data_IF_772772699776
#
_entry.id   IF_772772699776
#
_cell.length_a   1.000
_cell.length_b   1.000
_cell.length_c   1.000
_cell.angle_alpha   90.00
_cell.angle_beta   90.00
_cell.angle_gamma   90.00
#
_symmetry.space_group_name_H-M   'P 1'
#
loop_
_entity.id
_entity.type
_entity.pdbx_description
1 polymer ?
#
# COMPACT_ATOMS: atom_id res chain seq x y z
N UNK A 1 19.64 13.04 -1.99
CA UNK A 1 18.82 14.01 -0.74
C UNK A 1 18.33 14.37 -1.45
N UNK A 2 19.12 15.82 -2.24
CA UNK A 2 18.47 16.72 -3.57
C UNK A 2 16.79 16.27 -3.97
N UNK A 3 17.41 15.27 -4.31
CA UNK A 3 16.15 14.13 -5.64
C UNK A 3 14.72 14.55 -4.50
N UNK A 4 14.87 13.77 -3.31
CA UNK A 4 13.98 13.58 -2.28
C UNK A 4 13.21 14.66 -2.08
N UNK A 5 14.30 15.73 -1.63
CA UNK A 5 13.23 17.33 -1.45
C UNK A 5 12.19 17.95 -2.85
N UNK A 6 12.77 17.99 -3.46
CA UNK A 6 12.55 18.18 -4.66
C UNK A 6 11.26 17.51 -5.22
N UNK A 7 11.60 16.12 -4.82
CA UNK A 7 9.59 15.41 -4.96
C UNK A 7 9.13 15.95 -3.35
N UNK A 8 9.15 16.15 -2.40
CA UNK A 8 9.00 16.38 -1.63
C UNK A 8 7.94 18.04 -1.92
N UNK A 9 8.67 18.53 -2.17
CA UNK A 9 8.35 19.95 -2.18
C UNK A 9 7.64 20.03 -3.97
N UNK A 10 7.37 19.60 -4.78
CA UNK A 10 6.71 19.14 -6.26
C UNK A 10 5.44 18.11 -5.61
N UNK A 11 5.24 17.59 -4.60
CA UNK A 11 3.94 17.41 -3.97
C UNK A 11 3.39 18.18 -3.89
N UNK A 12 3.76 18.81 -2.76
CA UNK A 12 3.19 19.85 -1.94
C UNK A 12 2.78 20.52 -2.82
N UNK A 13 3.32 21.51 -3.46
CA UNK A 13 3.18 22.87 -4.68
C UNK A 13 1.97 22.02 -5.49
N UNK A 14 1.42 20.41 -5.62
CA UNK A 14 0.02 20.04 -6.47
C UNK A 14 -0.83 19.77 -5.53
N UNK A 15 -0.80 20.13 -4.38
CA UNK A 15 -1.81 19.22 -3.20
C UNK A 15 -1.66 17.94 -3.16
N UNK A 16 -0.45 17.60 -2.95
CA UNK A 16 -0.85 15.55 -3.16
C UNK A 16 0.05 15.67 -1.55
N UNK A 17 -0.53 14.78 -0.34
CA UNK A 17 0.49 15.19 0.73
C UNK A 17 1.47 13.92 1.13
N UNK A 18 2.29 14.11 1.23
CA UNK A 18 3.73 13.67 1.12
C UNK A 18 3.25 12.57 2.70
N UNK A 19 3.66 11.17 2.32
CA UNK A 19 3.31 9.97 3.55
C UNK A 19 4.66 9.32 3.52
N UNK A 20 5.50 8.89 4.65
CA UNK A 20 6.94 8.08 4.98
C UNK A 20 7.82 9.09 4.22
N UNK A 21 7.94 10.36 4.49
CA UNK A 21 9.46 10.61 3.89
C UNK A 21 8.91 12.32 4.79
N UNK A 22 10.22 12.42 5.55
CA UNK A 22 10.11 13.75 6.21
C UNK A 22 11.94 14.68 6.18
N UNK A 23 11.87 15.74 6.83
CA UNK A 23 13.06 16.54 6.65
C UNK A 23 14.16 16.08 7.47
N UNK A 24 13.73 15.08 7.98
CA UNK A 24 14.68 14.10 9.28
C UNK A 24 13.59 12.97 9.77
N UNK A 25 14.28 12.13 10.65
CA UNK A 25 14.00 10.91 10.92
C UNK A 25 12.88 11.16 11.61
N UNK A 26 12.43 11.83 12.56
CA UNK A 26 11.33 12.31 13.68
C UNK A 26 9.99 12.62 12.46
N UNK A 27 10.35 13.26 11.41
CA UNK A 27 9.18 13.99 10.93
C UNK A 27 9.11 13.00 9.55
N UNK A 28 9.93 12.36 9.01
CA UNK A 28 9.77 10.61 8.36
C UNK A 28 8.54 9.98 8.80
N UNK A 29 9.01 9.28 10.56
CA UNK A 29 7.96 8.88 11.21
C UNK A 29 6.45 9.01 11.58
N UNK A 30 6.38 9.90 11.15
CA UNK A 30 4.78 10.97 11.68
C UNK A 30 3.57 10.74 10.76
N UNK A 31 2.94 9.82 11.38
CA UNK A 31 1.63 10.03 10.67
C UNK A 31 1.02 11.00 10.17
N UNK A 32 0.04 10.93 8.70
CA UNK A 32 -0.98 11.89 7.93
C UNK A 32 -1.79 11.40 8.49
N UNK A 33 -3.18 12.95 8.71
CA UNK A 33 -4.10 12.62 8.94
C UNK A 33 -4.96 12.97 8.13
N UNK A 34 -6.05 12.82 7.37
CA UNK A 34 -6.97 13.11 6.42
C UNK A 34 -8.32 13.12 6.87
N UNK A 35 -9.04 13.99 6.81
CA UNK A 35 -10.37 14.36 7.21
C UNK A 35 -11.03 14.01 5.66
N UNK A 36 -11.93 12.95 5.73
CA UNK A 36 -13.26 13.38 4.25
C UNK A 36 -14.21 12.67 4.79
N UNK A 37 -15.18 12.98 4.15
CA UNK A 37 -16.56 12.77 4.67
C UNK A 37 -17.29 12.62 6.15
N UNK A 38 -16.33 13.59 6.92
CA UNK A 38 -16.45 13.27 8.47
C UNK A 38 -15.72 11.95 9.52
N UNK A 39 -14.62 11.29 8.05
CA UNK A 39 -14.02 10.30 8.97
C UNK A 39 -12.63 10.79 8.57
N UNK A 40 -12.13 10.38 9.51
CA UNK A 40 -10.60 10.99 10.43
C UNK A 40 -9.48 9.86 9.84
N UNK A 41 -8.69 9.78 8.54
CA UNK A 41 -7.98 8.65 8.41
C UNK A 41 -6.70 9.05 8.25
N UNK A 42 -5.96 7.95 9.27
CA UNK A 42 -4.33 7.61 9.47
C UNK A 42 -3.93 7.20 8.75
N UNK A 43 -2.66 7.25 8.35
CA UNK A 43 -1.64 6.84 7.41
C UNK A 43 -0.49 6.52 8.04
N UNK A 44 0.10 5.64 7.76
CA UNK A 44 1.24 5.60 8.56
C UNK A 44 2.21 4.77 6.93
N UNK A 45 3.40 5.11 6.36
CA UNK A 45 4.68 4.39 5.23
C UNK A 45 5.72 3.92 5.90
N UNK A 46 5.99 2.81 5.35
CA UNK A 46 7.56 2.52 5.50
C UNK A 46 8.13 1.51 4.39
N UNK A 47 9.18 2.22 4.35
CA UNK A 47 10.28 1.28 3.61
C UNK A 47 11.01 -0.08 4.60
N UNK A 48 10.56 -1.05 4.05
CA UNK A 48 11.69 -1.82 4.78
C UNK A 48 13.28 -2.34 3.95
N UNK A 49 13.73 -1.15 2.86
CA UNK A 49 14.87 -1.02 1.88
C UNK A 49 15.78 -0.37 2.89
N UNK A 50 16.83 -0.04 3.11
CA UNK A 50 17.69 1.46 2.93
C UNK A 50 17.37 2.01 1.48
N UNK A 51 17.78 3.70 1.95
CA UNK A 51 17.71 4.20 0.90
C UNK A 51 18.89 4.29 0.22
N UNK A 52 19.04 3.87 -1.40
CA UNK A 52 20.09 4.00 -1.93
C UNK A 52 20.68 5.05 -2.06
N UNK A 53 22.24 5.08 -2.52
CA UNK A 53 23.30 5.95 -2.78
C UNK A 53 23.17 7.44 -1.84
N UNK A 54 22.94 6.87 -0.26
CA UNK A 54 23.45 7.84 0.66
C UNK A 54 24.04 7.00 1.80
N UNK A 55 24.56 7.73 2.91
CA UNK A 55 24.87 7.38 4.53
C UNK A 55 23.80 7.48 5.31
N UNK A 56 23.16 7.09 5.79
CA UNK A 56 21.74 7.29 6.74
C UNK A 56 22.11 8.22 7.58
N UNK A 57 21.83 9.52 8.22
CA UNK A 57 21.67 10.62 8.88
C UNK A 57 20.32 10.81 9.50
N UNK A 58 19.96 11.09 10.76
CA UNK A 58 18.71 11.03 11.38
C UNK A 58 18.59 12.60 11.54
N UNK A 59 19.28 13.51 11.00
CA UNK A 59 19.03 14.99 10.79
C UNK A 59 18.57 15.72 9.51
N UNK A 60 18.56 14.54 8.34
CA UNK A 60 18.73 15.22 7.65
C UNK A 60 17.65 14.75 6.47
N UNK A 61 16.93 14.72 5.46
CA UNK A 61 15.65 14.72 4.74
C UNK A 61 15.89 13.08 4.15
N UNK A 62 15.00 12.20 4.82
CA UNK A 62 15.02 10.62 4.21
C UNK A 62 13.68 10.41 4.10
N UNK A 63 13.39 8.71 3.64
CA UNK A 63 12.16 8.16 4.20
C UNK A 63 11.66 7.73 5.20
N UNK A 64 10.75 7.27 5.44
CA UNK A 64 10.53 6.08 6.62
C UNK A 64 11.03 5.02 7.00
N UNK A 65 11.94 4.72 7.28
CA UNK A 65 12.87 3.28 7.25
C UNK A 65 12.45 2.81 8.43
N UNK A 66 11.48 1.34 7.73
CA UNK A 66 10.35 0.47 9.06
C UNK A 66 11.73 0.08 10.02
N UNK A 67 11.26 0.03 11.00
CA UNK A 67 11.82 -0.20 12.40
C UNK A 67 10.40 -1.13 13.74
N UNK A 68 10.97 -2.24 13.49
CA UNK A 68 9.83 -3.34 13.76
C UNK A 68 9.85 -3.19 15.48
N UNK A 69 10.76 -2.52 16.44
CA UNK A 69 10.59 -2.14 17.75
C UNK A 69 10.05 -0.48 17.49
N UNK A 70 9.71 0.17 16.87
CA UNK A 70 9.10 1.01 16.58
C UNK A 70 7.41 1.06 16.12
N UNK A 71 7.30 0.03 15.68
CA UNK A 71 6.28 -0.52 14.71
C UNK A 71 4.94 -0.44 15.44
N UNK A 72 4.85 -0.64 17.17
CA UNK A 72 3.69 -1.00 18.20
C UNK A 72 3.52 0.05 18.31
N UNK A 73 4.34 0.83 18.89
CA UNK A 73 4.02 2.42 19.39
C UNK A 73 3.40 3.66 18.51
N UNK A 74 4.07 3.58 17.12
CA UNK A 74 3.90 3.97 16.61
C UNK A 74 2.76 4.04 15.62
N UNK A 75 1.74 3.07 15.68
CA UNK A 75 0.44 2.50 14.72
C UNK A 75 -0.43 2.78 16.90
N UNK A 76 -0.31 2.26 17.38
CA UNK A 76 -1.14 2.36 18.64
C UNK A 76 -1.28 4.30 19.26
N UNK A 77 -0.05 5.38 18.93
CA UNK A 77 -0.37 6.89 18.82
C UNK A 77 -1.43 6.95 17.52
N UNK A 78 -0.70 6.61 16.71
CA UNK A 78 -1.43 6.75 14.87
C UNK A 78 -3.33 6.73 15.49
N UNK A 79 -3.32 5.52 15.59
CA UNK A 79 -4.51 5.34 16.22
C UNK A 79 -5.70 5.76 17.20
N UNK A 80 -4.99 6.72 18.43
CA UNK A 80 -6.13 7.27 18.80
C UNK A 80 -6.12 7.78 18.15
N UNK A 81 -5.20 8.78 17.60
CA UNK A 81 -6.15 10.29 16.32
C UNK A 81 -6.73 9.88 15.65
N UNK A 82 -7.28 8.93 14.53
CA UNK A 82 -7.58 8.43 13.63
C UNK A 82 -8.72 7.55 14.07
N UNK A 83 -10.02 7.82 12.98
CA UNK A 83 -11.29 6.69 13.15
C UNK A 83 -10.91 5.74 12.69
N UNK A 84 -10.00 5.43 11.34
CA UNK A 84 -9.36 4.69 10.55
C UNK A 84 -7.85 4.44 10.31
N UNK A 85 -7.01 3.61 10.46
CA UNK A 85 -5.55 3.79 10.33
C UNK A 85 -5.29 2.33 9.02
N UNK A 86 -4.76 3.48 8.10
CA UNK A 86 -3.80 2.58 7.11
C UNK A 86 -2.30 2.44 7.28
N UNK A 87 -2.00 1.55 6.89
CA UNK A 87 -0.39 1.34 7.24
C UNK A 87 0.47 0.68 5.83
N UNK A 88 0.84 1.41 5.16
CA UNK A 88 1.54 1.44 4.38
C UNK A 88 3.24 0.54 3.95
N UNK A 89 3.38 -0.59 3.38
CA UNK A 89 4.87 -1.18 3.65
C UNK A 89 5.44 -0.98 1.67
N UNK A 90 6.58 -0.58 1.76
CA UNK A 90 7.54 -1.03 0.60
C UNK A 90 8.28 -2.03 1.18
N UNK A 91 7.75 -3.56 0.68
CA UNK A 91 8.74 -4.95 1.15
C UNK A 91 8.01 -5.78 0.40
N UNK A 92 8.86 -6.80 0.57
CA UNK A 92 8.71 -8.15 -0.85
C UNK A 92 9.79 -8.35 -1.65
N UNK A 93 9.67 -9.94 -1.90
CA UNK A 93 10.97 -9.83 -3.07
C UNK A 93 9.98 -9.85 -4.65
N UNK A 94 11.18 -8.83 -5.24
CA UNK A 94 10.79 -8.53 -6.72
C UNK A 94 10.58 -9.59 -7.55
N UNK A 95 9.41 -9.16 -8.40
CA UNK A 95 8.34 -10.30 -9.05
C UNK A 95 8.10 -11.73 -8.75
N UNK A 96 7.85 -11.64 -7.49
CA UNK A 96 7.21 -12.88 -6.68
C UNK A 96 5.97 -12.52 -6.76
N UNK A 97 5.35 -13.57 -6.96
CA UNK A 97 3.48 -13.20 -7.33
C UNK A 97 3.34 -13.79 -5.75
N UNK A 98 3.69 -14.19 -4.81
CA UNK A 98 3.53 -14.48 -3.72
C UNK A 98 4.20 -13.73 -2.35
N UNK A 99 3.34 -13.41 -1.37
CA UNK A 99 3.95 -12.84 -0.31
C UNK A 99 5.20 -13.52 0.35
N UNK A 100 6.32 -13.37 0.27
CA UNK A 100 7.01 -13.86 1.23
C UNK A 100 6.80 -13.63 3.26
N UNK A 101 7.39 -14.64 3.80
CA UNK A 101 6.80 -14.81 5.39
C UNK A 101 7.22 -13.65 6.09
N UNK A 102 8.20 -12.60 5.73
CA UNK A 102 8.66 -11.60 6.23
C UNK A 102 7.78 -10.81 6.00
N UNK A 103 6.88 -10.79 4.79
CA UNK A 103 5.90 -9.41 4.23
C UNK A 103 4.44 -9.88 5.36
N UNK A 104 4.26 -10.98 5.71
CA UNK A 104 3.10 -11.66 6.42
C UNK A 104 3.50 -10.88 7.39
N UNK A 105 4.69 -11.79 8.46
CA UNK A 105 5.38 -11.14 9.95
C UNK A 105 5.08 -9.49 10.04
N UNK A 106 5.07 -8.64 8.72
CA UNK A 106 5.36 -7.10 9.31
C UNK A 106 3.81 -7.11 8.88
N UNK A 107 2.97 -7.07 8.10
CA UNK A 107 1.59 -7.10 8.15
C UNK A 107 0.78 -7.24 9.12
N UNK A 108 0.97 -8.71 9.58
CA UNK A 108 0.04 -8.81 10.78
C UNK A 108 0.44 -8.15 12.01
N UNK A 109 1.91 -7.98 11.68
CA UNK A 109 1.93 -6.97 13.42
C UNK A 109 1.61 -5.83 13.34
N UNK A 110 1.35 -5.35 12.02
CA UNK A 110 0.61 -3.89 11.93
C UNK A 110 -0.92 -4.17 12.24
N UNK A 111 -1.58 -4.87 11.98
CA UNK A 111 -2.81 -5.40 11.86
C UNK A 111 -3.02 -5.64 13.78
N UNK A 112 -2.49 -6.34 14.12
CA UNK A 112 -2.72 -6.68 15.46
C UNK A 112 -2.30 -5.17 16.20
N UNK A 113 -1.52 -4.44 16.31
CA UNK A 113 -0.98 -3.30 16.54
C UNK A 113 -2.09 -2.14 16.30
N UNK A 114 -3.58 -2.17 15.73
CA UNK A 114 -4.51 -1.46 15.67
C UNK A 114 -4.21 -1.08 14.11
N UNK A 115 -3.68 -1.13 13.12
CA UNK A 115 -3.98 -0.98 11.86
C UNK A 115 -5.52 -1.15 11.28
N UNK A 116 -6.01 -0.95 10.72
CA UNK A 116 -7.47 -1.27 10.23
C UNK A 116 -7.91 -2.07 8.60
N UNK A 117 -6.43 -1.92 7.69
CA UNK A 117 -5.99 -2.20 6.59
C UNK A 117 -4.24 -2.03 6.16
N UNK A 118 -3.35 -2.98 5.78
CA UNK A 118 -2.29 -2.94 5.47
C UNK A 118 -2.10 -2.92 3.42
N UNK A 119 -1.60 -2.43 2.97
CA UNK A 119 -1.34 -1.90 1.38
C UNK A 119 -0.02 -1.82 1.45
N UNK A 120 0.28 -3.19 0.96
CA UNK A 120 1.87 -3.59 0.30
C UNK A 120 2.40 -2.67 -1.07
N UNK A 121 3.71 -2.78 -1.30
CA UNK A 121 4.22 -2.29 -2.54
C UNK A 121 5.53 -2.65 -2.99
N UNK A 122 6.43 -2.66 -3.78
CA UNK A 122 8.10 -3.09 -4.00
C UNK A 122 7.74 -4.22 -4.67
N UNK A 123 7.10 -5.46 -4.89
CA UNK A 123 7.38 -6.62 -5.56
C UNK A 123 7.03 -6.64 -7.44
N UNK A 124 7.02 -4.96 -7.69
CA UNK A 124 6.71 -4.53 -9.03
C UNK A 124 5.59 -5.68 -9.42
N UNK A 125 5.01 -6.81 -9.20
CA UNK A 125 4.00 -7.55 -9.68
C UNK A 125 2.33 -7.26 -8.47
N UNK A 126 1.49 -7.64 -9.19
CA UNK A 126 0.37 -7.97 -8.28
C UNK A 126 0.26 -9.34 -7.64
N UNK A 127 0.14 -8.87 -6.41
CA UNK A 127 0.24 -9.95 -4.93
C UNK A 127 -1.29 -10.08 -4.44
N UNK A 128 -1.51 -11.27 -3.92
CA UNK A 128 -3.03 -11.04 -3.62
C UNK A 128 -3.26 -10.69 -2.45
N UNK A 129 -4.49 -10.38 -1.56
CA UNK A 129 -5.35 -10.25 -0.57
C UNK A 129 -4.73 -11.09 0.26
N UNK A 130 -5.12 -11.03 2.08
CA UNK A 130 -5.55 -11.88 3.01
C UNK A 130 -6.52 -11.29 3.83
N UNK A 131 -7.47 -11.89 4.57
CA UNK A 131 -8.09 -11.73 5.69
C UNK A 131 -7.68 -12.08 6.47
N UNK A 132 -7.01 -11.25 7.70
CA UNK A 132 -6.51 -11.46 8.60
C UNK A 132 -6.87 -11.03 10.08
N UNK A 133 -7.38 -11.80 11.39
CA UNK A 133 -7.79 -10.97 12.45
C UNK A 133 -9.83 -9.95 11.95
N UNK A 134 -9.91 -10.41 10.79
CA UNK A 134 -11.47 -10.05 10.48
C UNK A 134 -11.11 -8.24 9.63
N UNK A 135 -9.82 -8.35 9.37
CA UNK A 135 -9.03 -7.24 8.18
C UNK A 135 -8.42 -7.55 7.20
N UNK A 136 -8.27 -6.44 6.19
CA UNK A 136 -7.63 -7.14 5.35
C UNK A 136 -6.31 -6.67 5.14
N UNK A 137 -5.13 -7.33 4.54
CA UNK A 137 -3.98 -7.36 3.95
C UNK A 137 -4.09 -7.21 2.19
N UNK A 138 -2.92 -6.70 1.36
CA UNK A 138 -2.86 -6.45 0.51
C UNK A 138 -1.38 -6.68 0.00
N UNK A 139 -1.25 -7.53 -0.31
CA UNK A 139 0.95 -7.46 -0.04
C UNK A 139 1.44 -6.83 -1.24
N UNK A 140 0.43 -6.82 -2.50
CA UNK A 140 1.60 -5.83 -3.72
C UNK A 140 0.43 -5.54 -4.74
N UNK A 141 -0.15 -3.85 -5.05
CA UNK A 141 -0.73 -3.89 -5.85
C UNK A 141 -0.46 -3.65 -7.22
N UNK A 142 1.02 -4.17 -7.58
CA UNK A 142 1.68 -4.09 -8.69
C UNK A 142 2.42 -2.12 -8.92
N UNK A 143 2.64 -2.35 -9.88
CA UNK A 143 3.00 -0.89 -10.32
C UNK A 143 1.99 0.27 -10.66
N UNK A 144 1.62 1.13 -10.66
CA UNK A 144 0.64 2.33 -11.14
C UNK A 144 0.88 2.97 -12.85
N UNK A 145 2.47 3.55 -11.95
CA UNK A 145 2.97 4.55 -13.54
C UNK A 145 4.20 4.23 -13.60
N UNK A 146 4.95 3.60 -14.25
CA UNK A 146 6.37 2.90 -14.43
C UNK A 146 6.48 2.60 -15.62
N UNK A 147 7.63 2.66 -16.28
CA UNK A 147 8.47 2.81 -17.72
C UNK A 147 8.38 1.72 -18.43
N UNK A 148 8.84 0.90 -17.82
CA UNK A 148 9.62 -1.01 -17.97
C UNK A 148 8.51 -1.78 -17.25
N UNK A 149 7.78 -2.49 -18.67
CA UNK A 149 6.93 -3.86 -18.13
C UNK A 149 7.76 -4.67 -19.20
N UNK A 150 8.79 -5.37 -17.94
CA UNK A 150 9.31 -6.66 -18.01
C UNK A 150 10.21 -6.38 -16.64
N UNK A 151 10.04 -7.97 -15.71
CA UNK A 151 9.49 -8.68 -16.93
C UNK A 151 8.13 -9.07 -16.85
N UNK A 152 7.53 -10.43 -17.14
CA UNK A 152 6.00 -10.52 -17.19
C UNK A 152 4.97 -10.08 -15.89
N UNK A 153 3.86 -9.74 -15.68
CA UNK A 153 3.18 -9.46 -14.66
C UNK A 153 3.72 -8.02 -14.01
N UNK A 154 4.42 -7.78 -14.60
CA UNK A 154 4.40 -5.81 -14.27
C UNK A 154 4.08 -4.69 -14.68
N UNK A 155 3.20 -5.14 -15.38
CA UNK A 155 2.11 -4.38 -16.29
C UNK A 155 0.58 -4.49 -15.28
N UNK A 156 0.17 -5.55 -14.80
CA UNK A 156 -1.05 -5.74 -14.17
C UNK A 156 -0.74 -4.74 -12.91
N UNK A 157 -1.75 -4.30 -12.52
CA UNK A 157 -2.57 -3.08 -11.22
C UNK A 157 -3.75 -3.18 -10.86
N UNK A 158 -4.38 -3.11 -9.53
CA UNK A 158 -5.66 -2.93 -9.18
C UNK A 158 -5.25 -1.49 -8.77
N UNK A 159 -6.56 -0.89 -8.84
CA UNK A 159 -6.83 0.17 -7.94
C UNK A 159 -7.91 -0.09 -6.61
N UNK A 160 -7.14 -0.05 -5.13
CA UNK A 160 -8.51 -0.35 -4.39
C UNK A 160 -9.45 0.86 -4.29
N UNK A 161 -10.67 0.67 -4.23
CA UNK A 161 -11.62 1.52 -4.07
C UNK A 161 -11.84 1.57 -2.05
N UNK A 162 -12.12 1.61 -1.27
CA UNK A 162 -12.39 1.44 -0.11
C UNK A 162 -13.37 2.60 0.85
N UNK A 163 -14.83 2.22 0.61
CA UNK A 163 -16.01 2.32 1.32
C UNK A 163 -15.88 2.39 2.67
N UNK A 164 -15.79 3.59 3.02
CA UNK A 164 -16.25 3.68 4.78
C UNK A 164 -17.57 4.20 5.05
N UNK A 165 -18.16 3.38 6.38
CA UNK A 165 -19.60 3.62 6.45
C UNK A 165 -19.30 3.42 7.88
N UNK A 166 -20.20 4.50 8.33
CA UNK A 166 -19.85 5.05 10.16
C UNK A 166 -18.88 4.65 10.73
N UNK A 167 -17.61 5.28 9.84
CA UNK A 167 -16.10 5.34 10.05
C UNK A 167 -15.71 3.93 10.63
N UNK A 168 -15.99 2.65 9.55
CA UNK A 168 -15.78 1.27 9.47
C UNK A 168 -15.34 0.98 7.83
N UNK A 169 -14.88 0.34 7.67
CA UNK A 169 -14.78 -0.34 6.12
C UNK A 169 -16.08 -1.07 6.03
N UNK A 170 -16.94 -0.91 5.11
CA UNK A 170 -18.04 -1.48 4.51
C UNK A 170 -17.99 -2.62 3.31
N UNK A 171 -17.03 -1.70 2.59
CA UNK A 171 -16.90 -2.95 1.08
C UNK A 171 -15.72 -1.92 0.55
N UNK A 172 -14.72 -3.18 -0.52
CA UNK A 172 -13.75 -3.04 -0.69
C UNK A 172 -13.59 -3.70 -2.45
N UNK A 173 -13.64 -2.48 -3.99
CA UNK A 173 -13.75 -2.83 -4.82
C UNK A 173 -12.04 -3.06 -4.89
N UNK A 174 -11.69 -3.86 -6.02
CA UNK A 174 -10.37 -3.88 -6.60
C UNK A 174 -10.81 -3.67 -8.23
N UNK A 175 -10.06 -2.58 -9.16
CA UNK A 175 -10.58 -2.86 -10.16
C UNK A 175 -9.49 -2.71 -10.61
N UNK A 176 -9.38 -3.60 -12.16
CA UNK A 176 -8.40 -4.00 -12.83
C UNK A 176 -7.58 -2.37 -13.48
N UNK A 177 -6.40 -2.43 -13.28
CA UNK A 177 -5.75 -1.68 -14.64
C UNK A 177 -4.59 -2.12 -15.15
N UNK A 178 -4.55 -1.92 -16.58
CA UNK A 178 -3.10 -2.39 -16.94
C UNK A 178 -2.40 -0.99 -17.34
N UNK A 179 -0.91 -1.15 -17.32
CA UNK A 179 0.27 -0.21 -17.69
C UNK A 179 0.34 -0.24 -19.44
N UNK A 180 0.31 0.86 -19.91
CA UNK A 180 0.30 0.31 -21.40
C UNK A 180 1.19 1.63 -21.46
N UNK A 181 1.72 1.77 -22.74
CA UNK A 181 2.94 2.96 -22.66
C UNK A 181 3.14 3.59 -21.37
N UNK A 182 3.79 3.21 -20.13
CA UNK A 182 4.01 3.91 -19.27
C UNK A 182 2.73 4.83 -18.53
N UNK A 183 1.07 4.43 -18.60
CA UNK A 183 0.04 5.00 -18.61
C UNK A 183 -0.64 3.65 -17.97
N UNK A 184 -1.25 3.85 -16.14
CA UNK A 184 -2.29 3.01 -15.97
C UNK A 184 -3.49 3.52 -17.25
N UNK A 185 -3.77 2.46 -17.50
CA UNK A 185 -5.16 2.32 -18.73
C UNK A 185 -6.07 1.35 -18.14
N UNK A 186 -7.79 1.71 -18.05
CA UNK A 186 -8.53 0.99 -17.49
C UNK A 186 -8.51 0.09 -19.11
N UNK A 187 -8.44 -1.43 -18.38
CA UNK A 187 -8.17 -2.60 -19.10
C UNK A 187 -9.51 -3.08 -20.00
N UNK A 188 -9.47 -3.76 -20.90
CA UNK A 188 -10.43 -4.19 -21.72
C UNK A 188 -11.10 -5.30 -20.64
N UNK A 189 -12.12 -5.91 -21.27
CA UNK A 189 -13.14 -6.71 -20.58
C UNK A 189 -12.77 -7.83 -20.38
N UNK A 190 -11.77 -9.08 -21.52
CA UNK A 190 -10.82 -9.58 -21.11
C UNK A 190 -9.36 -9.84 -20.28
N UNK A 191 -8.40 -8.67 -20.86
CA UNK A 191 -7.66 -8.26 -19.65
C UNK A 191 -7.61 -8.15 -18.00
N UNK A 192 -8.95 -7.50 -17.69
CA UNK A 192 -9.51 -7.64 -16.58
C UNK A 192 -9.84 -8.79 -15.95
N UNK A 193 -10.83 -9.32 -16.91
CA UNK A 193 -10.91 -10.49 -16.01
C UNK A 193 -9.63 -11.67 -15.82
N UNK A 194 -8.36 -11.46 -16.50
CA UNK A 194 -6.43 -12.11 -16.30
C UNK A 194 -6.48 -11.39 -15.10
N UNK A 195 -6.31 -10.46 -15.29
CA UNK A 195 -5.98 -9.30 -13.54
C UNK A 195 -6.87 -9.81 -12.14
N UNK A 196 -7.64 -9.91 -12.72
CA UNK A 196 -8.95 -10.37 -11.68
C UNK A 196 -8.85 -11.65 -11.26
N UNK A 197 -8.55 -12.67 -12.29
CA UNK A 197 -8.22 -14.13 -11.82
C UNK A 197 -6.73 -14.45 -11.15
N UNK A 198 -5.95 -13.58 -11.71
CA UNK A 198 -4.83 -13.36 -10.99
C UNK A 198 -4.47 -13.22 -9.95
N UNK A 199 -5.36 -12.20 -9.19
CA UNK A 199 -5.72 -11.66 -8.25
C UNK A 199 -5.80 -12.85 -7.26
N UNK A 200 -7.20 -13.28 -7.70
CA UNK A 200 -7.88 -14.78 -6.82
C UNK A 200 -7.02 -15.41 -6.63
N UNK A 201 -6.05 -15.99 -7.64
CA UNK A 201 -5.18 -17.28 -7.58
C UNK A 201 -4.16 -16.94 -6.63
N UNK A 202 -3.55 -15.58 -6.36
CA UNK A 202 -2.40 -15.18 -5.32
C UNK A 202 -2.93 -14.72 -4.10
N UNK A 203 -4.28 -15.29 -3.98
CA UNK A 203 -4.97 -14.98 -2.63
C UNK A 203 -5.22 -16.24 -2.21
N UNK A 204 -5.32 -17.28 -2.90
CA UNK A 204 -5.54 -18.89 -2.72
C UNK A 204 -4.99 -18.98 -1.02
N UNK A 205 -6.13 -19.60 -0.25
CA UNK A 205 -5.70 -20.28 1.16
C UNK A 205 -5.46 -18.73 1.76
N UNK A 206 -5.87 -17.63 1.31
CA UNK A 206 -5.75 -16.20 2.55
C UNK A 206 -6.93 -15.94 3.25
N UNK A 207 -8.16 -16.64 3.30
CA UNK A 207 -9.16 -16.46 3.83
C UNK A 207 -10.20 -15.00 3.78
N UNK A 208 -9.76 -14.94 2.01
CA UNK A 208 -10.68 -13.86 1.07
C UNK A 208 -11.79 -13.97 0.52
N UNK A 209 -12.86 -13.95 0.47
CA UNK A 209 -13.94 -14.43 -0.12
C UNK A 209 -14.41 -13.31 -1.38
N UNK A 210 -13.84 -13.56 -2.68
CA UNK A 210 -14.07 -12.43 -3.68
C UNK A 210 -15.50 -12.95 -4.72
N UNK A 211 -16.51 -11.97 -5.38
CA UNK A 211 -17.08 -12.11 -5.70
C UNK A 211 -17.06 -10.72 -7.40
N UNK A 212 -16.58 -11.50 -8.28
CA UNK A 212 -16.55 -10.80 -9.95
C UNK A 212 -17.74 -10.27 -9.67
N UNK A 213 -18.05 -8.65 -10.35
CA UNK A 213 -19.26 -7.70 -10.96
C UNK A 213 -19.14 -7.05 -11.85
N UNK A 214 -19.27 -6.68 -12.87
CA UNK A 214 -19.16 -5.64 -13.82
C UNK A 214 -17.87 -5.22 -13.85
N UNK A 215 -16.54 -6.34 -14.01
CA UNK A 215 -15.38 -6.87 -14.27
C UNK A 215 -14.32 -5.79 -13.21
N UNK A 216 -15.55 -5.82 -12.48
CA UNK A 216 -14.85 -5.50 -10.70
C UNK A 216 -14.47 -7.35 -9.89
N UNK A 217 -13.80 -6.61 -8.88
CA UNK A 217 -13.44 -7.49 -7.91
C UNK A 217 -14.54 -7.01 -6.88
N UNK A 218 -15.29 -7.12 -5.89
CA UNK A 218 -16.33 -7.38 -4.67
C UNK A 218 -15.36 -8.23 -3.75
N UNK A 219 -14.56 -7.38 -2.35
CA UNK A 219 -14.19 -8.10 -1.65
C UNK A 219 -14.88 -8.28 -0.46
N UNK A 220 -15.73 -9.38 0.14
CA UNK A 220 -16.11 -9.87 1.41
C UNK A 220 -15.79 -10.53 2.63
#
# INVERSE_FOLDING_TARGET
>A
REGLLNTMKALKDNNITVVGAGLNKKDSHKPVFITRGGVKIGILSYSCFPAEGYIFNSEMADICHFDENLLKEEIVKAKKDCDFLMVFFHHGNEYDFYPSEIQKKYSHAAIDNGADIVVGNHPHVLQGAEKYNGKYIFYSLGNFIFDRQAPFGTNETIILELTLKNKKLSEIDAIPVKIIECQPTLSNDKSNVEILNNFIRHSEGMGVNFKIEENIIKIK
#
